data_IF_041893454010
#
_entry.id   IF_041893454010
#
_cell.length_a   1.000
_cell.length_b   1.000
_cell.length_c   1.000
_cell.angle_alpha   90.00
_cell.angle_beta   90.00
_cell.angle_gamma   90.00
#
_symmetry.space_group_name_H-M   'P 1'
#
loop_
_entity.id
_entity.type
_entity.pdbx_description
1 polymer ?
#
# COMPACT_ATOMS: atom_id res chain seq x y z
N UNK A 1 15.43 -11.64 4.75
CA UNK A 1 14.39 -10.40 5.81
C UNK A 1 14.63 -11.27 6.80
N UNK A 2 15.03 -10.84 8.00
CA UNK A 2 15.33 -11.47 9.04
C UNK A 2 13.62 -11.81 10.06
N UNK A 3 13.58 -12.65 10.56
CA UNK A 3 12.11 -13.13 10.97
C UNK A 3 11.83 -11.70 11.74
N UNK A 4 10.61 -11.52 11.76
CA UNK A 4 9.80 -10.79 12.35
C UNK A 4 10.33 -9.38 12.91
N UNK A 5 11.20 -8.85 11.30
CA UNK A 5 11.41 -7.43 12.00
C UNK A 5 10.48 -7.19 10.30
N UNK A 6 9.32 -6.45 10.52
CA UNK A 6 8.13 -5.62 9.48
C UNK A 6 8.60 -4.39 9.13
N UNK A 7 9.54 -3.91 9.90
CA UNK A 7 9.98 -2.51 9.87
C UNK A 7 11.15 -2.60 8.45
N UNK A 8 11.90 -3.86 8.16
CA UNK A 8 12.27 -3.89 7.48
C UNK A 8 11.96 -4.37 5.89
N UNK A 9 10.63 -4.90 6.15
CA UNK A 9 10.05 -5.09 4.91
C UNK A 9 9.71 -3.48 3.84
N UNK A 10 10.01 -3.52 2.93
CA UNK A 10 9.49 -2.26 2.35
C UNK A 10 7.88 -2.47 1.96
N UNK A 11 7.63 -3.96 1.63
CA UNK A 11 6.22 -4.55 1.36
C UNK A 11 5.27 -3.60 2.29
N UNK A 12 5.24 -3.69 3.93
CA UNK A 12 4.91 -3.27 4.88
C UNK A 12 4.53 -1.69 4.65
N UNK A 13 5.17 -1.08 4.05
CA UNK A 13 5.53 0.46 4.17
C UNK A 13 4.45 0.57 2.81
N UNK A 14 4.58 -0.18 1.86
CA UNK A 14 3.61 0.18 0.82
C UNK A 14 2.01 0.00 1.16
N UNK A 15 2.22 -1.13 1.92
CA UNK A 15 0.28 -2.12 2.51
C UNK A 15 -0.03 -0.76 3.52
N UNK A 16 0.93 -0.35 4.67
CA UNK A 16 0.39 0.74 5.48
C UNK A 16 0.11 2.35 4.45
N UNK A 17 0.49 2.37 3.78
CA UNK A 17 0.53 3.68 2.63
C UNK A 17 -1.10 3.23 1.69
N UNK A 18 -1.21 2.17 1.27
CA UNK A 18 -2.51 1.76 0.78
C UNK A 18 -3.70 2.17 1.65
N UNK A 19 -3.58 1.52 2.75
CA UNK A 19 -4.27 1.53 3.94
C UNK A 19 -4.62 3.10 3.95
N UNK A 20 -3.90 4.07 4.17
CA UNK A 20 -4.10 5.16 4.36
C UNK A 20 -5.05 6.04 3.20
N UNK A 21 -4.77 5.67 2.19
CA UNK A 21 -5.30 6.27 0.93
C UNK A 21 -6.24 6.06 0.60
N UNK A 22 -6.27 4.74 0.65
CA UNK A 22 -7.35 4.02 -0.10
C UNK A 22 -8.66 3.57 0.41
N UNK A 23 -8.17 2.54 1.74
CA UNK A 23 -9.31 2.07 2.43
C UNK A 23 -9.28 2.48 3.93
N UNK A 24 -8.51 3.32 4.07
CA UNK A 24 -8.79 4.46 5.65
C UNK A 24 -10.17 5.22 5.98
N UNK A 25 -10.88 4.05 6.93
CA UNK A 25 -12.44 4.73 7.39
C UNK A 25 -13.33 5.00 6.18
N UNK A 26 -13.49 3.48 5.12
CA UNK A 26 -14.63 3.87 4.43
C UNK A 26 -15.08 2.30 4.76
N UNK A 27 -16.33 2.13 4.69
CA UNK A 27 -16.91 1.30 4.70
C UNK A 27 -17.36 0.59 3.13
N UNK A 28 -17.09 -0.70 3.45
CA UNK A 28 -17.14 -1.74 1.94
C UNK A 28 -18.24 -2.83 2.29
N UNK A 29 -19.58 -2.83 1.09
CA UNK A 29 -20.32 -3.43 1.17
C UNK A 29 -20.21 -5.53 0.94
N UNK A 30 -18.83 -5.23 -0.10
CA UNK A 30 -18.65 -6.42 -0.66
C UNK A 30 -17.15 -6.29 -0.58
N UNK A 31 -16.26 -7.28 -0.75
CA UNK A 31 -15.37 -8.15 -1.16
C UNK A 31 -14.86 -7.37 -2.53
N UNK A 32 -15.38 -7.46 -3.29
CA UNK A 32 -15.43 -7.37 -4.78
C UNK A 32 -14.56 -5.56 -4.97
N UNK A 33 -15.51 -4.54 -4.06
CA UNK A 33 -15.60 -3.21 -3.61
C UNK A 33 -13.83 -3.47 -3.04
N UNK A 34 -13.62 -4.15 -2.11
CA UNK A 34 -12.43 -3.89 -1.32
C UNK A 34 -11.54 -4.21 -2.25
N UNK A 35 -11.36 -5.10 -3.43
CA UNK A 35 -10.80 -5.20 -4.38
C UNK A 35 -10.52 -4.59 -5.32
N UNK A 36 -11.50 -3.53 -5.52
CA UNK A 36 -11.11 -2.90 -7.08
C UNK A 36 -10.79 -1.77 -6.61
N UNK A 37 -11.13 -1.17 -5.29
CA UNK A 37 -10.36 -0.01 -4.82
C UNK A 37 -8.87 0.02 -4.53
N UNK A 38 -8.34 -1.81 -3.89
CA UNK A 38 -6.63 -1.36 -3.92
C UNK A 38 -6.27 -2.10 -5.29
N UNK A 39 -6.87 -2.29 -6.32
CA UNK A 39 -6.21 -2.77 -7.44
C UNK A 39 -6.57 -1.20 -8.00
N UNK A 40 -7.18 -0.96 -8.19
CA UNK A 40 -7.21 0.54 -8.53
C UNK A 40 -5.94 1.73 -8.34
N UNK A 41 -5.85 1.57 -6.57
CA UNK A 41 -5.15 2.61 -5.75
C UNK A 41 -3.35 1.92 -6.61
N UNK A 42 -3.20 0.42 -6.74
CA UNK A 42 -1.90 -0.45 -7.44
C UNK A 42 -1.54 -0.04 -8.86
N UNK A 43 -2.54 0.38 -9.74
CA UNK A 43 -3.24 0.78 -11.14
C UNK A 43 -2.46 2.34 -11.37
N UNK A 44 -2.73 3.03 -10.36
CA UNK A 44 -1.81 4.41 -10.38
C UNK A 44 -0.47 4.09 -10.19
N UNK A 45 -0.15 3.66 -9.27
CA UNK A 45 1.31 3.17 -9.22
C UNK A 45 1.74 2.57 -9.88
N UNK A 46 1.36 2.13 -11.05
CA UNK A 46 2.15 0.69 -11.91
C UNK A 46 3.56 1.96 -12.37
N UNK A 47 3.61 3.57 -13.00
CA UNK A 47 4.43 3.80 -13.58
C UNK A 47 5.28 4.19 -12.53
N UNK A 48 6.67 4.93 -12.85
CA UNK A 48 7.50 4.91 -11.68
C UNK A 48 7.11 6.16 -10.70
N UNK A 49 7.10 6.63 -9.31
CA UNK A 49 6.33 7.65 -8.64
C UNK A 49 7.10 7.57 -7.78
N UNK A 50 6.89 9.19 -7.33
CA UNK A 50 8.09 9.29 -6.10
C UNK A 50 7.21 8.82 -4.89
N UNK A 51 5.96 9.18 -4.78
CA UNK A 51 5.70 9.01 -3.58
C UNK A 51 5.70 7.19 -2.77
N UNK A 52 6.08 6.07 -4.18
CA UNK A 52 6.54 4.79 -3.62
C UNK A 52 7.87 4.70 -3.24
N UNK A 53 8.40 5.57 -4.18
CA UNK A 53 10.18 5.63 -4.11
C UNK A 53 10.58 6.30 -2.62
N UNK A 54 9.65 7.16 -1.77
CA UNK A 54 10.25 7.76 -0.69
C UNK A 54 9.77 7.23 0.27
N UNK A 55 9.02 6.13 0.31
CA UNK A 55 8.42 4.78 1.25
C UNK A 55 9.44 4.22 1.36
N UNK A 56 10.18 3.47 -0.14
CA UNK A 56 11.05 2.71 0.46
C UNK A 56 12.90 3.23 0.63
N UNK A 57 12.84 4.90 0.52
CA UNK A 57 14.11 5.41 0.84
C UNK A 57 14.45 5.55 2.09
N UNK A 58 15.32 3.85 2.73
CA UNK A 58 15.51 3.97 4.22
C UNK A 58 16.89 4.97 4.70
N UNK A 59 16.44 5.65 5.54
CA UNK A 59 17.79 6.67 5.92
C UNK A 59 18.81 5.43 6.61
#
# INVERSE_FOLDING_TARGET
>A
MPPYSPELNPQERVWRHTRRKATHNKYFNDEQELITVVESKFFEWVSPNPELWNLCAIK
#
